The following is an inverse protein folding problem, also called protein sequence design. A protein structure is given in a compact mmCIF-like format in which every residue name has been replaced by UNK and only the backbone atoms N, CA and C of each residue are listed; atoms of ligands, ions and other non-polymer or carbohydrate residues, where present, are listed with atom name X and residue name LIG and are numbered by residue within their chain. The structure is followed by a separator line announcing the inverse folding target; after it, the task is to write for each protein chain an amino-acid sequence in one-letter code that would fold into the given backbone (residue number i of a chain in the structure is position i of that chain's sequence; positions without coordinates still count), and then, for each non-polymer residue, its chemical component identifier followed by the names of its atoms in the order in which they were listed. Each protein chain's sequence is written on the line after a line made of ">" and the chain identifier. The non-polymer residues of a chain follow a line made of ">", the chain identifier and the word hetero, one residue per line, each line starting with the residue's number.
data_IF_741309245850
#
_entry.id   IF_741309245850
#
_cell.length_a   1.000
_cell.length_b   1.000
_cell.length_c   1.000
_cell.angle_alpha   90.00
_cell.angle_beta   90.00
_cell.angle_gamma   90.00
#
_symmetry.space_group_name_H-M   'P 1'
#
loop_
_entity.id
_entity.type
_entity.pdbx_description
1 polymer ?
#
# COMPACT_ATOMS: atom_id res chain seq x y z
N UNK A 1 17.15 9.12 26.67
CA UNK A 1 15.93 9.09 27.07
C UNK A 1 16.19 7.59 28.05
N UNK A 2 16.36 7.71 28.84
CA UNK A 2 16.42 6.83 29.84
C UNK A 2 14.92 6.00 30.15
N UNK A 3 14.55 4.84 29.13
CA UNK A 3 13.13 4.13 29.01
C UNK A 3 13.39 3.29 30.54
N UNK A 4 12.56 3.63 31.12
CA UNK A 4 12.94 2.09 32.40
C UNK A 4 11.56 1.61 32.18
N UNK A 5 11.30 0.32 32.51
CA UNK A 5 10.09 -0.40 32.76
C UNK A 5 10.39 -1.06 34.12
N UNK A 6 8.74 -1.51 35.03
CA UNK A 6 8.49 -2.16 35.75
C UNK A 6 7.49 -3.53 35.58
N UNK A 7 8.21 -4.69 35.99
CA UNK A 7 7.74 -5.95 36.32
C UNK A 7 7.70 -6.50 37.40
N UNK A 8 6.30 -7.70 37.78
CA UNK A 8 6.52 -8.19 38.86
C UNK A 8 7.61 -9.42 38.93
N UNK A 9 7.81 -9.50 40.55
CA UNK A 9 8.94 -10.50 39.91
C UNK A 9 9.49 -10.64 41.91
N UNK A 10 10.11 -12.14 41.59
CA UNK A 10 10.32 -12.27 42.99
C UNK A 10 11.79 -12.95 43.34
N UNK A 11 12.62 -12.08 44.96
CA UNK A 11 13.51 -11.31 44.87
C UNK A 11 14.07 -12.94 45.54
N UNK A 12 15.58 -12.98 45.69
CA UNK A 12 16.33 -13.81 45.84
C UNK A 12 15.91 -14.67 47.30
N UNK A 13 15.43 -13.98 47.85
CA UNK A 13 14.71 -14.29 49.18
C UNK A 13 13.29 -15.04 48.82
N UNK A 14 12.62 -15.19 47.84
CA UNK A 14 11.43 -15.84 47.56
C UNK A 14 10.32 -14.62 48.11
N UNK A 15 10.45 -13.69 47.93
CA UNK A 15 9.48 -12.53 48.34
C UNK A 15 8.73 -12.00 46.99
N UNK A 16 7.43 -11.86 46.95
CA UNK A 16 6.81 -11.13 45.85
C UNK A 16 7.97 -9.34 45.56
N UNK A 17 8.12 -8.95 44.77
CA UNK A 17 9.01 -7.77 44.22
C UNK A 17 8.53 -7.09 43.16
N UNK A 18 8.68 -5.86 42.73
CA UNK A 18 9.12 -5.36 41.99
C UNK A 18 10.38 -5.13 41.11
N UNK A 19 10.64 -5.66 40.25
CA UNK A 19 11.87 -5.36 39.65
C UNK A 19 11.28 -4.15 38.77
N UNK A 20 12.57 -2.88 38.68
CA UNK A 20 12.60 -1.97 37.70
C UNK A 20 14.06 -1.61 37.35
N UNK A 21 13.85 -1.80 35.75
CA UNK A 21 15.13 -2.23 34.59
C UNK A 21 15.09 -1.11 33.47
N UNK A 22 15.90 -0.47 33.46
CA UNK A 22 16.12 -0.07 31.86
C UNK A 22 16.12 -0.59 30.55
N UNK A 23 15.70 0.00 29.74
CA UNK A 23 15.55 -1.02 28.33
C UNK A 23 16.55 -1.25 27.42
N UNK A 24 17.54 -0.41 27.54
CA UNK A 24 18.74 -0.58 26.52
C UNK A 24 20.01 -0.80 27.68
N UNK A 25 21.05 -1.18 27.66
CA UNK A 25 21.94 -1.72 28.63
C UNK A 25 22.72 -0.66 27.80
N UNK A 26 22.74 -0.09 26.64
CA UNK A 26 24.02 0.94 25.79
C UNK A 26 23.35 1.44 24.95
N UNK A 27 24.23 2.08 24.29
CA UNK A 27 23.74 2.82 23.03
C UNK A 27 25.07 3.37 22.39
N UNK A 28 25.65 3.11 21.24
CA UNK A 28 26.53 3.51 20.70
C UNK A 28 26.23 4.35 19.53
N UNK A 29 26.26 6.07 19.45
CA UNK A 29 26.31 6.37 18.34
C UNK A 29 27.20 6.63 17.59
N UNK A 30 27.81 6.15 16.33
CA UNK A 30 28.48 6.46 14.99
C UNK A 30 28.53 8.52 14.79
N UNK A 31 29.32 8.64 14.46
CA UNK A 31 29.44 9.98 13.84
C UNK A 31 30.27 9.96 12.46
N UNK A 32 29.33 9.96 11.24
CA UNK A 32 29.90 10.25 10.41
C UNK A 32 29.69 11.45 8.87
N UNK A 33 30.77 11.98 8.96
CA UNK A 33 30.42 13.56 7.76
C UNK A 33 29.58 12.86 6.58
N UNK A 34 30.03 11.66 5.61
CA UNK A 34 29.64 11.11 4.75
C UNK A 34 28.14 10.58 5.00
N UNK A 35 27.41 10.67 5.93
CA UNK A 35 26.27 10.83 6.14
C UNK A 35 25.61 9.07 6.57
N UNK A 36 26.81 8.04 6.87
CA UNK A 36 26.52 6.68 6.74
C UNK A 36 26.48 6.16 8.25
N UNK A 37 26.57 7.06 9.06
CA UNK A 37 26.38 6.81 10.72
C UNK A 37 25.77 5.65 10.50
N UNK A 38 26.21 4.68 12.15
CA UNK A 38 25.19 3.87 12.37
C UNK A 38 24.94 4.03 13.76
N UNK A 39 23.89 3.14 14.08
CA UNK A 39 23.88 3.31 15.85
C UNK A 39 23.72 1.92 16.12
N UNK A 40 24.39 1.63 17.32
CA UNK A 40 24.26 -0.05 17.96
C UNK A 40 23.97 0.04 19.26
N UNK A 41 23.26 -0.55 19.73
CA UNK A 41 22.34 -0.60 20.98
C UNK A 41 22.38 -1.94 21.35
N UNK A 42 21.76 -2.25 22.64
CA UNK A 42 21.74 -3.80 23.58
C UNK A 42 20.26 -3.85 24.05
N UNK A 43 19.26 -4.17 24.48
CA UNK A 43 18.18 -4.30 25.34
C UNK A 43 19.38 -4.94 26.43
N UNK A 44 18.59 -4.56 27.68
CA UNK A 44 18.71 -5.27 28.52
C UNK A 44 18.36 -6.47 28.43
N UNK A 45 19.28 -7.47 29.80
CA UNK A 45 18.62 -9.13 29.85
C UNK A 45 17.49 -9.24 30.31
N UNK A 46 16.80 -8.35 31.38
CA UNK A 46 15.31 -8.14 31.67
C UNK A 46 13.94 -7.89 30.55
N UNK A 47 14.62 -6.86 29.80
CA UNK A 47 13.96 -6.45 28.31
C UNK A 47 14.33 -7.56 27.55
N UNK A 48 14.96 -8.75 27.15
CA UNK A 48 14.95 -9.28 26.36
C UNK A 48 14.24 -10.61 26.74
N UNK A 49 14.07 -10.68 28.34
CA UNK A 49 13.22 -12.01 28.67
C UNK A 49 12.09 -11.63 28.30
N UNK A 50 11.52 -10.42 29.04
CA UNK A 50 9.88 -9.89 28.56
C UNK A 50 9.26 -9.89 26.90
N UNK A 51 10.80 -9.32 26.52
CA UNK A 51 10.18 -9.32 24.89
C UNK A 51 10.04 -11.36 24.48
N UNK A 52 10.80 -11.41 25.04
CA UNK A 52 10.58 -13.48 24.25
C UNK A 52 9.74 -14.36 24.85
N UNK A 53 9.09 -14.10 26.25
CA UNK A 53 8.02 -14.50 26.62
C UNK A 53 6.81 -13.57 26.24
N UNK A 54 6.61 -12.51 25.20
CA UNK A 54 5.47 -11.57 25.13
C UNK A 54 4.89 -12.39 23.72
N UNK A 55 3.92 -13.07 24.25
CA UNK A 55 2.66 -13.22 23.13
C UNK A 55 1.65 -11.87 22.71
N UNK A 56 1.80 -10.91 23.24
CA UNK A 56 1.17 -9.62 22.98
C UNK A 56 1.89 -8.70 21.83
N UNK A 57 1.45 -9.32 20.92
CA UNK A 57 2.41 -8.36 19.71
C UNK A 57 1.61 -7.28 18.53
N UNK A 58 2.22 -6.47 17.72
CA UNK A 58 1.25 -5.74 16.61
C UNK A 58 2.00 -5.61 15.66
N UNK A 59 1.52 -6.01 14.48
CA UNK A 59 2.38 -5.71 13.24
C UNK A 59 2.48 -4.28 12.68
N UNK A 60 3.48 -3.76 12.94
CA UNK A 60 3.35 -2.32 12.47
C UNK A 60 4.06 -2.20 10.87
N UNK A 61 2.78 -1.31 9.73
CA UNK A 61 3.54 -1.08 8.64
C UNK A 61 4.65 0.14 8.81
N UNK A 62 5.82 -0.07 7.96
CA UNK A 62 6.87 0.72 8.71
C UNK A 62 6.88 2.16 7.63
N UNK A 63 6.18 1.92 6.71
CA UNK A 63 5.65 3.26 6.00
C UNK A 63 5.19 4.42 6.38
N UNK A 64 3.73 3.28 7.03
CA UNK A 64 2.61 4.40 7.27
C UNK A 64 3.18 4.96 8.97
N UNK A 65 3.95 4.10 9.75
CA UNK A 65 4.93 4.36 10.87
C UNK A 65 5.61 5.78 10.67
N UNK A 66 6.85 5.65 9.30
CA UNK A 66 7.70 6.98 8.79
C UNK A 66 6.68 7.99 8.66
N UNK A 67 5.34 8.25 8.30
CA UNK A 67 4.61 9.13 7.64
C UNK A 67 4.11 9.92 8.60
N UNK A 68 3.21 9.08 9.67
CA UNK A 68 2.96 10.09 10.73
C UNK A 68 3.76 11.54 11.34
N UNK A 69 3.16 12.60 11.65
CA UNK A 69 3.92 13.79 11.97
C UNK A 69 3.58 14.00 13.31
N UNK A 70 2.23 13.09 14.17
CA UNK A 70 2.00 13.32 15.29
C UNK A 70 2.65 12.18 16.13
N UNK A 71 3.43 11.99 17.32
CA UNK A 71 3.69 11.43 17.85
C UNK A 71 2.03 10.90 18.62
N UNK A 72 1.34 11.39 18.96
CA UNK A 72 0.12 11.11 19.38
C UNK A 72 -0.60 10.11 17.98
N UNK A 73 -0.52 10.70 16.97
CA UNK A 73 -1.07 9.78 15.87
C UNK A 73 -0.34 8.21 16.23
N UNK A 74 1.26 8.24 16.10
CA UNK A 74 1.96 6.95 16.15
C UNK A 74 1.20 6.20 17.44
N UNK A 75 1.07 6.63 18.66
CA UNK A 75 0.90 5.89 19.28
C UNK A 75 -0.58 5.09 19.35
N UNK A 76 -1.98 6.06 18.77
CA UNK A 76 -3.46 5.80 18.08
C UNK A 76 -3.29 4.47 17.76
N UNK A 77 -2.46 4.89 16.51
CA UNK A 77 -2.05 3.52 15.66
C UNK A 77 -1.39 2.88 16.09
N UNK A 78 -0.49 2.27 16.53
CA UNK A 78 -0.59 1.38 17.72
C UNK A 78 -1.21 0.21 18.46
N UNK A 79 -2.34 1.24 19.10
CA UNK A 79 -3.26 0.94 19.55
C UNK A 79 -4.33 0.30 18.93
N UNK A 80 -4.45 0.98 17.68
CA UNK A 80 -5.47 0.21 16.67
C UNK A 80 -4.59 -0.72 15.80
N UNK A 81 -3.25 -0.72 15.73
CA UNK A 81 -2.49 -2.13 14.93
C UNK A 81 -3.03 -3.43 15.86
N UNK A 82 -2.95 -3.17 17.31
CA UNK A 82 -3.49 -4.17 18.64
C UNK A 82 -4.58 -4.75 18.36
N UNK A 83 -5.70 -4.20 17.86
CA UNK A 83 -7.30 -3.82 18.06
C UNK A 83 -8.04 -4.00 16.91
N UNK A 84 -7.43 -3.18 15.41
CA UNK A 84 -8.62 -3.61 14.90
C UNK A 84 -8.53 -5.05 14.08
N UNK A 85 -7.97 -6.07 14.26
CA UNK A 85 -8.23 -7.68 13.94
C UNK A 85 -9.06 -8.03 14.72
N UNK A 86 -8.89 -7.70 16.19
CA UNK A 86 -10.03 -8.41 17.40
C UNK A 86 -11.33 -8.30 16.99
N UNK A 87 -12.30 -9.40 17.38
CA UNK A 87 -13.90 -9.06 17.80
C UNK A 87 -14.47 -8.55 18.58
N UNK A 88 -13.24 -7.74 19.38
CA UNK A 88 -13.80 -6.14 20.57
C UNK A 88 -12.52 -5.22 19.41
N UNK A 89 -12.64 -4.79 18.60
CA UNK A 89 -11.93 -4.05 18.12
C UNK A 89 -11.86 -2.22 18.66
N UNK A 90 -12.12 -2.28 20.16
CA UNK A 90 -12.34 -1.07 20.72
C UNK A 90 -11.62 -0.96 21.99
N UNK A 91 -10.61 0.11 22.26
CA UNK A 91 -11.00 0.78 23.85
C UNK A 91 -11.64 1.43 24.46
N UNK A 92 -11.55 1.43 25.88
CA UNK A 92 -12.24 1.81 26.54
C UNK A 92 -11.88 2.53 27.89
N UNK A 93 -12.19 3.94 28.16
CA UNK A 93 -11.41 4.32 29.23
C UNK A 93 -11.79 5.72 29.63
N UNK A 94 -11.60 6.11 30.96
CA UNK A 94 -11.19 7.55 31.25
C UNK A 94 -10.45 8.87 30.77
N UNK A 95 -10.76 9.90 30.66
CA UNK A 95 -10.23 11.21 29.69
C UNK A 95 -8.70 10.90 30.36
N UNK A 96 -8.46 10.34 31.49
CA UNK A 96 -7.26 10.83 32.10
C UNK A 96 -6.64 9.59 31.96
N UNK A 97 -6.59 8.54 31.41
CA UNK A 97 -6.15 7.24 31.36
C UNK A 97 -5.98 7.57 29.82
N UNK A 98 -6.52 8.02 28.99
CA UNK A 98 -6.17 8.20 27.75
C UNK A 98 -5.10 8.74 27.62
N UNK A 99 -4.99 10.05 28.16
CA UNK A 99 -4.11 11.23 27.93
C UNK A 99 -2.75 10.72 28.40
N UNK A 100 -2.65 10.03 29.66
CA UNK A 100 -1.16 9.31 30.01
C UNK A 100 -0.60 8.08 29.15
N UNK A 101 -1.97 7.03 28.35
CA UNK A 101 -1.35 5.99 27.04
C UNK A 101 -0.54 7.08 25.93
N UNK A 102 -1.55 8.12 25.54
CA UNK A 102 -1.06 8.69 24.64
C UNK A 102 -0.15 9.75 25.30
N UNK A 103 0.83 9.82 25.94
CA UNK A 103 2.06 10.21 27.03
C UNK A 103 1.73 11.93 26.22
N UNK A 104 0.39 12.84 27.15
CA UNK A 104 0.04 13.72 27.29
C UNK A 104 1.35 14.24 28.50
N UNK A 105 2.13 15.50 28.41
CA UNK A 105 2.12 15.99 29.80
C UNK A 105 1.67 16.52 30.65
N UNK A 106 1.98 15.76 32.00
CA UNK A 106 1.32 16.26 33.01
C UNK A 106 0.48 18.05 33.23
N UNK A 107 -0.59 18.65 33.39
CA UNK A 107 -1.23 19.51 33.51
C UNK A 107 -1.00 20.20 32.10
N UNK A 108 -0.92 19.44 31.16
CA UNK A 108 -1.55 19.74 29.66
C UNK A 108 -2.63 19.43 29.37
N UNK A 109 -3.56 20.11 27.95
CA UNK A 109 -4.72 19.61 27.25
C UNK A 109 -6.16 19.44 28.19
N UNK A 110 -5.56 19.89 29.76
CA UNK A 110 -6.89 19.80 30.17
C UNK A 110 -8.34 19.79 30.14
N UNK A 111 -8.52 20.35 29.39
CA UNK A 111 -9.96 20.43 28.61
C UNK A 111 -9.99 19.48 27.78
N UNK A 112 -11.00 18.98 27.69
CA UNK A 112 -11.24 18.25 26.64
C UNK A 112 -11.33 18.74 25.31
N UNK A 113 -11.82 19.65 25.05
CA UNK A 113 -12.16 20.49 23.70
C UNK A 113 -10.36 20.40 23.05
N UNK A 114 -9.56 21.17 23.96
CA UNK A 114 -8.54 20.89 23.39
C UNK A 114 -7.73 19.58 23.16
N UNK A 115 -7.84 18.77 24.41
CA UNK A 115 -7.49 17.38 23.84
C UNK A 115 -7.79 16.84 22.65
N UNK A 116 -9.17 16.79 22.51
CA UNK A 116 -9.52 16.08 21.08
C UNK A 116 -9.27 17.22 19.84
N UNK A 117 -9.66 18.30 19.97
CA UNK A 117 -8.85 18.96 18.48
C UNK A 117 -7.14 19.13 18.21
N UNK A 118 -6.40 18.70 19.35
CA UNK A 118 -4.80 18.82 19.30
C UNK A 118 -4.60 17.09 18.93
N UNK A 119 -5.07 16.45 19.77
CA UNK A 119 -4.74 15.04 19.54
C UNK A 119 -5.82 13.87 18.86
N UNK A 120 -7.00 13.53 19.46
CA UNK A 120 -8.06 12.57 18.69
C UNK A 120 -8.38 12.93 17.10
N UNK A 121 -8.80 14.67 17.00
CA UNK A 121 -9.17 14.96 16.03
C UNK A 121 -7.92 14.97 14.65
N UNK A 122 -6.54 15.41 14.84
CA UNK A 122 -5.19 15.16 14.38
C UNK A 122 -4.92 13.48 14.08
N UNK A 123 -5.09 13.02 15.23
CA UNK A 123 -4.63 11.63 14.96
C UNK A 123 -5.57 10.80 14.10
N UNK A 124 -6.75 11.06 14.38
CA UNK A 124 -8.09 10.57 13.29
C UNK A 124 -7.57 10.44 11.78
N UNK A 125 -7.55 11.94 11.30
CA UNK A 125 -7.33 12.59 9.78
C UNK A 125 -6.20 12.14 9.69
N UNK A 126 -4.21 11.77 10.21
CA UNK A 126 -3.57 10.80 9.91
C UNK A 126 -3.89 9.09 10.14
N UNK A 127 -4.36 8.33 10.88
CA UNK A 127 -4.93 7.61 10.99
C UNK A 127 -5.70 6.80 9.58
N UNK A 128 -6.23 7.62 9.53
CA UNK A 128 -7.50 7.66 8.19
C UNK A 128 -7.06 7.49 6.74
N UNK A 129 -5.92 8.18 7.12
CA UNK A 129 -5.18 8.51 5.37
C UNK A 129 -4.30 8.06 5.01
N UNK A 130 -3.29 7.38 6.51
CA UNK A 130 -2.00 6.53 5.97
C UNK A 130 -2.19 4.82 6.74
N UNK A 131 -3.18 4.63 7.54
CA UNK A 131 -3.51 3.47 8.19
C UNK A 131 -4.23 2.20 7.23
N UNK A 132 -3.94 0.87 7.44
CA UNK A 132 -5.12 0.32 6.60
C UNK A 132 -6.72 -0.21 7.36
N UNK A 133 -6.57 0.73 8.81
CA UNK A 133 -7.64 0.85 9.56
C UNK A 133 -7.89 2.36 9.64
N UNK A 134 -9.56 2.50 9.80
CA UNK A 134 -9.97 3.94 10.16
C UNK A 134 -10.11 3.81 11.99
N UNK A 135 -9.85 5.31 12.47
CA UNK A 135 -10.36 5.03 13.99
C UNK A 135 -11.59 5.84 14.37
N UNK A 136 -12.67 5.78 14.74
CA UNK A 136 -13.66 6.72 15.60
C UNK A 136 -13.32 6.55 16.70
N UNK A 137 -14.51 7.50 17.50
CA UNK A 137 -14.60 7.71 18.68
C UNK A 137 -16.14 7.98 19.33
N UNK A 138 -16.48 7.58 20.37
CA UNK A 138 -17.97 8.39 21.23
C UNK A 138 -17.66 8.21 22.59
N UNK A 139 -18.48 9.52 22.66
CA UNK A 139 -17.91 10.44 24.55
C UNK A 139 -18.89 10.32 25.08
N UNK A 140 -18.47 9.88 26.56
CA UNK A 140 -19.51 9.56 27.53
C UNK A 140 -19.55 11.11 28.64
N UNK A 141 -20.74 11.56 28.82
CA UNK A 141 -21.11 12.22 29.82
C UNK A 141 -21.26 11.67 30.88
N UNK A 142 -20.51 12.32 32.00
CA UNK A 142 -20.59 12.24 33.44
C UNK A 142 -22.02 12.89 34.25
N UNK A 143 -21.76 12.92 35.22
CA UNK A 143 -22.78 14.39 36.24
C UNK A 143 -22.06 15.73 35.83
N UNK A 144 -23.37 16.47 35.48
CA UNK A 144 -23.27 17.94 35.00
C UNK A 144 -22.53 18.16 33.63
N UNK A 145 -22.50 17.48 32.62
CA UNK A 145 -22.27 17.28 31.35
C UNK A 145 -20.57 17.08 31.00
N UNK A 146 -20.27 16.91 31.88
CA UNK A 146 -18.69 17.00 31.79
C UNK A 146 -18.16 15.32 31.19
N UNK A 147 -17.42 15.11 29.90
CA UNK A 147 -17.22 14.25 29.06
C UNK A 147 -16.22 13.47 30.33
N UNK A 148 -16.33 12.45 30.22
CA UNK A 148 -15.51 12.03 31.42
C UNK A 148 -14.92 9.87 30.94
N UNK A 149 -15.66 9.28 29.99
CA UNK A 149 -15.21 8.73 29.15
C UNK A 149 -14.93 8.40 27.93
N UNK A 150 -14.14 7.95 27.33
CA UNK A 150 -14.25 7.76 25.72
C UNK A 150 -14.41 6.39 25.22
N UNK A 151 -14.67 6.15 23.76
CA UNK A 151 -14.58 4.65 23.53
C UNK A 151 -14.10 4.99 22.25
N UNK A 152 -13.00 4.54 22.17
CA UNK A 152 -11.73 4.67 20.67
C UNK A 152 -12.50 3.33 19.71
N UNK A 153 -12.81 3.20 18.99
CA UNK A 153 -13.07 2.35 17.67
C UNK A 153 -12.02 1.84 16.38
N UNK A 154 -11.52 0.90 16.37
CA UNK A 154 -10.95 0.32 15.02
C UNK A 154 -11.46 -0.07 13.91
N UNK A 155 -11.41 0.12 12.56
CA UNK A 155 -12.21 -0.59 11.72
C UNK A 155 -11.83 -0.46 10.63
N UNK A 156 -11.15 -2.31 10.26
CA UNK A 156 -10.08 -2.17 8.82
C UNK A 156 -10.94 -1.26 7.90
N UNK A 157 -10.42 -1.17 6.93
CA UNK A 157 -10.39 -0.68 5.63
C UNK A 157 -11.07 -2.11 4.62
N UNK A 158 -11.75 -1.78 3.54
CA UNK A 158 -11.21 -2.61 2.08
C UNK A 158 -10.45 -2.79 2.23
N UNK A 159 -9.96 -3.64 0.62
CA UNK A 159 -8.64 -3.76 -0.15
C UNK A 159 -8.71 -2.06 -0.88
N UNK A 160 -9.18 -1.83 -1.31
CA UNK A 160 -9.42 -0.45 -1.75
C UNK A 160 -8.88 0.75 -1.44
N UNK A 161 -9.48 0.92 0.30
CA UNK A 161 -9.04 1.87 0.93
C UNK A 161 -7.67 1.57 1.67
N UNK A 162 -7.26 0.26 1.88
CA UNK A 162 -6.06 -0.33 2.33
C UNK A 162 -4.87 -0.23 0.85
N UNK A 163 -4.86 -0.21 -0.03
CA UNK A 163 -4.34 0.12 -1.28
C UNK A 163 -3.80 1.87 -1.08
N UNK A 164 -5.27 2.14 -1.11
CA UNK A 164 -5.09 3.75 -1.18
C UNK A 164 -4.36 4.45 0.03
N UNK A 165 -4.33 3.70 1.33
CA UNK A 165 -3.35 4.20 1.90
C UNK A 165 -1.90 3.39 2.27
N UNK A 166 -1.34 2.78 1.46
CA UNK A 166 -0.35 2.05 1.53
C UNK A 166 0.60 3.01 0.35
N UNK A 167 -0.39 3.73 -0.61
CA UNK A 167 0.21 4.16 -1.59
C UNK A 167 0.35 5.95 -1.18
N UNK A 168 -0.71 6.32 -0.03
CA UNK A 168 -0.26 7.74 0.43
C UNK A 168 0.76 7.33 1.37
N UNK A 169 1.30 6.54 1.60
CA UNK A 169 2.25 6.71 2.99
C UNK A 169 3.49 6.54 1.68
N UNK A 170 3.53 6.41 1.30
CA UNK A 170 4.72 6.01 0.06
C UNK A 170 4.80 7.50 -0.80
N UNK A 171 3.96 8.60 -0.57
CA UNK A 171 4.21 9.66 -0.96
C UNK A 171 4.69 10.60 -0.51
N UNK A 172 5.14 11.98 -1.08
CA UNK A 172 5.75 13.07 -0.58
C UNK A 172 4.73 13.72 0.83
N UNK A 173 5.49 13.79 1.81
CA UNK A 173 4.61 14.58 3.03
C UNK A 173 3.98 16.23 3.06
N UNK A 174 4.47 16.43 1.71
CA UNK A 174 3.86 18.17 1.34
C UNK A 174 2.74 18.50 0.92
N UNK A 175 2.46 17.85 0.38
CA UNK A 175 0.37 17.28 -0.01
C UNK A 175 0.04 16.89 0.68
N UNK A 176 0.10 16.14 1.72
CA UNK A 176 -1.18 14.97 2.55
C UNK A 176 -2.17 16.12 2.73
N UNK A 177 -1.65 17.07 3.48
CA UNK A 177 -3.14 17.74 3.78
C UNK A 177 -4.08 18.34 2.46
N UNK A 178 -3.41 18.58 2.14
CA UNK A 178 -4.09 18.81 0.83
C UNK A 178 -5.08 18.20 -0.09
N UNK A 179 -4.59 16.77 0.17
CA UNK A 179 -5.12 15.66 -0.54
C UNK A 179 -6.26 15.26 0.90
N UNK A 180 -6.12 15.12 1.77
CA UNK A 180 -6.87 14.60 2.75
C UNK A 180 -8.38 15.55 3.28
N UNK A 181 -7.55 17.41 2.47
CA UNK A 181 -8.88 18.03 3.06
C UNK A 181 -10.06 18.25 1.54
N UNK A 182 -9.37 17.41 0.50
CA UNK A 182 -9.90 17.30 -1.23
C UNK A 182 -9.14 18.98 -1.99
N UNK A 183 -8.23 19.36 -1.53
CA UNK A 183 -7.80 20.77 -1.87
C UNK A 183 -6.59 20.36 -2.98
N UNK A 184 -6.16 19.00 -3.04
CA UNK A 184 -4.65 19.18 -3.91
C UNK A 184 -5.37 19.49 -4.83
N UNK A 185 -4.63 20.53 -5.71
CA UNK A 185 -5.00 20.58 -7.09
C UNK A 185 -3.73 19.29 -7.90
N UNK A 186 -4.65 18.68 -8.59
CA UNK A 186 -3.87 17.29 -9.21
C UNK A 186 -3.21 18.12 -10.48
N UNK A 187 -1.75 18.11 -9.91
CA UNK A 187 -0.72 18.60 -10.93
C UNK A 187 -1.14 17.24 -11.64
N UNK A 188 -1.66 17.77 -12.86
CA UNK A 188 -1.61 16.19 -13.97
C UNK A 188 -0.93 16.23 -14.91
N UNK A 189 0.49 15.88 -14.32
CA UNK A 189 1.80 15.64 -15.29
C UNK A 189 1.26 14.92 -16.21
N UNK A 190 0.81 15.90 -17.27
CA UNK A 190 0.03 15.41 -18.61
C UNK A 190 0.86 14.44 -19.38
N UNK A 191 2.19 14.64 -19.46
CA UNK A 191 3.19 13.89 -19.70
C UNK A 191 3.09 12.06 -19.17
N UNK A 192 3.09 11.80 -17.82
CA UNK A 192 3.08 10.48 -17.39
C UNK A 192 1.83 10.28 -17.49
N UNK A 193 0.52 10.76 -17.46
CA UNK A 193 -0.61 10.37 -17.75
C UNK A 193 -1.11 10.12 -19.20
N UNK A 194 -0.01 10.81 -20.65
CA UNK A 194 -0.06 10.82 -21.62
C UNK A 194 0.63 8.88 -21.82
N UNK A 195 2.17 8.98 -20.78
CA UNK A 195 2.62 8.04 -21.04
C UNK A 195 2.48 6.64 -19.92
N UNK A 196 1.53 7.13 -19.46
CA UNK A 196 0.72 5.75 -18.85
C UNK A 196 -0.79 4.92 -20.01
N UNK A 197 -1.11 6.28 -19.98
CA UNK A 197 -2.23 5.95 -21.03
C UNK A 197 -1.42 5.00 -22.42
N UNK A 198 -0.66 5.66 -22.76
CA UNK A 198 -0.07 4.95 -23.97
C UNK A 198 0.65 4.15 -24.13
N UNK A 199 1.35 3.74 -22.00
CA UNK A 199 1.32 2.19 -21.75
C UNK A 199 0.56 1.13 -21.95
N UNK A 200 -0.82 1.98 -21.17
CA UNK A 200 -1.73 0.70 -21.36
C UNK A 200 -2.63 0.46 -22.63
N UNK A 201 -2.41 1.50 -23.85
CA UNK A 201 -2.53 1.64 -25.16
C UNK A 201 -1.95 1.47 -25.96
N UNK A 202 -0.20 0.97 -25.58
CA UNK A 202 1.13 0.07 -26.35
C UNK A 202 0.36 -0.85 -26.69
N UNK A 203 0.11 -1.17 -27.58
CA UNK A 203 0.28 -2.15 -28.78
C UNK A 203 1.48 -2.30 -28.56
N UNK A 204 1.94 -3.57 -28.25
CA UNK A 204 3.57 -3.65 -28.09
C UNK A 204 3.73 -3.23 -30.12
N UNK A 205 4.88 -2.68 -30.02
CA UNK A 205 5.40 -2.62 -31.50
C UNK A 205 5.76 -4.04 -32.35
N UNK A 206 5.44 -5.62 -31.61
CA UNK A 206 5.37 -6.79 -31.99
C UNK A 206 4.20 -6.84 -33.31
N UNK A 207 4.52 -7.18 -34.39
CA UNK A 207 2.95 -7.26 -35.38
C UNK A 207 2.62 -8.52 -34.93
N UNK A 208 0.98 -8.14 -34.37
CA UNK A 208 0.00 -9.19 -33.82
C UNK A 208 -1.24 -9.68 -34.82
N UNK A 209 -2.04 -10.60 -35.26
CA UNK A 209 -2.72 -10.92 -35.90
C UNK A 209 -4.42 -10.11 -35.29
N UNK A 210 -5.02 -9.38 -36.53
CA UNK A 210 -5.84 -8.20 -35.87
C UNK A 210 -6.89 -8.80 -35.38
N UNK A 211 -7.62 -8.14 -34.11
CA UNK A 211 -8.61 -9.05 -33.25
C UNK A 211 -10.43 -9.04 -33.84
N UNK A 212 -10.57 -8.29 -35.09
CA UNK A 212 -11.42 -8.91 -35.88
C UNK A 212 -11.13 -9.82 -37.45
N UNK A 213 -9.94 -10.09 -36.50
CA UNK A 213 -9.67 -10.75 -38.38
C UNK A 213 -9.40 -10.22 -39.81
N UNK A 214 -9.34 -9.12 -39.78
CA UNK A 214 -9.56 -8.12 -41.07
C UNK A 214 -7.83 -7.72 -41.29
N UNK A 215 -7.35 -8.24 -42.43
CA UNK A 215 -6.55 -7.75 -43.28
C UNK A 215 -6.28 -6.98 -44.20
N UNK A 216 -6.26 -5.52 -44.09
CA UNK A 216 -6.05 -4.33 -45.13
C UNK A 216 -4.87 -3.43 -44.84
N UNK A 217 -4.85 -2.79 -46.11
CA UNK A 217 -3.41 -2.09 -46.17
C UNK A 217 -3.14 -1.14 -45.16
N UNK A 218 -4.30 -0.52 -44.58
CA UNK A 218 -3.80 0.57 -43.54
C UNK A 218 -3.95 0.36 -42.31
N UNK A 219 -4.32 -0.64 -41.75
CA UNK A 219 -4.57 -1.80 -40.44
C UNK A 219 -3.51 -2.92 -40.42
N UNK A 220 -2.79 -3.36 -41.33
CA UNK A 220 -2.31 -4.46 -41.36
C UNK A 220 -1.23 -4.54 -42.65
N UNK A 221 -0.30 -2.96 -42.62
CA UNK A 221 0.01 -3.24 -43.80
C UNK A 221 1.14 -4.02 -44.01
N UNK A 222 2.19 -5.04 -42.95
CA UNK A 222 2.66 -6.17 -43.37
C UNK A 222 2.04 -7.58 -43.78
N UNK A 223 1.02 -7.79 -43.21
CA UNK A 223 0.56 -8.71 -43.44
C UNK A 223 -0.53 -8.78 -44.74
N UNK A 224 -0.68 -7.54 -45.21
CA UNK A 224 -1.62 -7.21 -46.58
C UNK A 224 -0.82 -7.37 -47.74
N UNK A 225 0.48 -6.27 -47.45
CA UNK A 225 1.68 -6.70 -48.12
C UNK A 225 2.36 -8.06 -48.44
N UNK A 226 2.62 -9.25 -48.03
CA UNK A 226 2.57 -10.32 -47.93
C UNK A 226 1.66 -11.49 -48.47
N UNK A 227 -0.27 -11.04 -48.13
CA UNK A 227 -0.72 -11.46 -49.18
C UNK A 227 -1.36 -10.85 -50.78
N UNK A 228 -0.70 -9.57 -51.13
CA UNK A 228 -0.36 -9.22 -52.25
C UNK A 228 0.49 -9.52 -52.69
N UNK A 229 1.56 -9.58 -52.26
CA UNK A 229 3.05 -10.09 -53.01
C UNK A 229 2.80 -11.60 -53.18
N UNK A 230 2.54 -12.42 -52.30
CA UNK A 230 2.32 -13.85 -52.36
C UNK A 230 1.37 -14.67 -52.18
N UNK A 231 0.07 -14.03 -52.39
CA UNK A 231 -1.43 -14.92 -52.43
C UNK A 231 -1.34 -15.22 -54.08
N UNK A 232 -0.65 -15.36 -54.57
CA UNK A 232 -1.69 -15.85 -56.11
C UNK A 232 -2.67 -14.58 -56.72
N UNK A 233 -2.19 -13.78 -56.72
CA UNK A 233 -4.27 -13.02 -57.39
C UNK A 233 -4.93 -12.67 -56.51
N UNK A 234 -4.99 -13.77 -55.22
CA UNK A 234 -6.51 -13.64 -54.48
C UNK A 234 -6.74 -12.70 -53.14
N UNK A 235 -7.99 -12.13 -53.30
CA UNK A 235 -7.73 -11.27 -52.12
C UNK A 235 -7.37 -11.72 -50.52
N UNK A 236 -6.56 -10.73 -50.22
CA UNK A 236 -5.93 -10.58 -49.35
C UNK A 236 -7.00 -11.44 -47.79
N UNK A 237 -8.51 -10.57 -48.13
CA UNK A 237 -8.83 -11.42 -46.59
C UNK A 237 -9.32 -12.37 -47.00
N UNK A 238 -9.39 -12.78 -48.45
CA UNK A 238 -10.03 -14.45 -48.25
C UNK A 238 -9.24 -15.39 -47.56
N UNK A 239 -8.43 -15.01 -47.90
CA UNK A 239 -6.50 -15.96 -47.42
C UNK A 239 -6.74 -15.44 -45.86
N UNK A 240 -7.00 -14.74 -45.05
CA UNK A 240 -7.19 -14.07 -43.65
C UNK A 240 -8.37 -14.96 -43.65
N UNK A 241 -9.15 -15.08 -44.01
CA UNK A 241 -10.75 -15.72 -43.63
C UNK A 241 -10.31 -17.24 -43.19
N UNK A 242 -9.42 -17.53 -44.51
CA UNK A 242 -9.29 -19.07 -44.55
C UNK A 242 -7.99 -19.70 -43.40
N UNK A 243 -7.47 -18.48 -43.35
CA UNK A 243 -6.37 -19.06 -42.05
C UNK A 243 -6.68 -18.79 -40.76
N UNK A 244 -7.59 -17.97 -40.37
CA UNK A 244 -8.35 -17.90 -39.22
C UNK A 244 -9.09 -19.25 -38.85
N UNK A 245 -9.57 -19.75 -39.73
CA UNK A 245 -10.55 -21.24 -40.14
C UNK A 245 -10.20 -22.21 -39.99
N UNK A 246 -8.64 -22.18 -40.43
CA UNK A 246 -7.78 -23.92 -40.10
C UNK A 246 -7.34 -23.18 -39.34
N UNK A 247 -6.51 -22.16 -38.65
CA UNK A 247 -5.83 -22.26 -37.56
C UNK A 247 -6.24 -20.90 -36.24
N UNK A 248 -7.56 -21.22 -35.20
CA UNK A 248 -8.00 -20.92 -35.13
C UNK A 248 -7.41 -20.21 -33.51
N UNK A 249 -6.93 -20.92 -32.76
CA UNK A 249 -5.86 -20.64 -31.33
C UNK A 249 -4.53 -20.20 -32.08
N UNK A 250 -4.30 -21.19 -33.15
CA UNK A 250 -2.20 -20.48 -33.42
C UNK A 250 -2.07 -19.38 -33.50
N UNK A 251 -3.22 -18.39 -34.51
CA UNK A 251 -2.89 -16.97 -35.14
C UNK A 251 -2.85 -16.28 -33.56
N UNK A 252 -3.58 -16.15 -32.37
CA UNK A 252 -3.41 -15.68 -31.34
C UNK A 252 -2.85 -15.69 -30.64
N UNK A 253 -1.38 -16.98 -30.83
CA UNK A 253 -0.23 -17.48 -30.03
C UNK A 253 0.53 -16.52 -30.69
N UNK A 254 0.44 -16.29 -31.88
CA UNK A 254 2.20 -15.98 -32.53
C UNK A 254 2.02 -14.29 -32.65
N UNK A 255 2.81 -13.55 -32.46
CA UNK A 255 3.50 -12.42 -32.25
C UNK A 255 5.16 -12.33 -33.14
N UNK A 256 5.17 -10.61 -33.51
CA UNK A 256 6.31 -10.56 -34.76
C UNK A 256 6.51 -11.51 -35.76
N UNK A 257 7.97 -11.81 -35.49
CA UNK A 257 8.49 -12.51 -36.83
C UNK A 257 8.17 -13.97 -36.80
N UNK A 258 7.62 -14.51 -35.78
CA UNK A 258 6.67 -15.70 -35.72
C UNK A 258 5.70 -15.99 -36.96
N UNK A 259 5.13 -14.56 -36.57
CA UNK A 259 3.73 -14.64 -37.01
C UNK A 259 3.86 -14.34 -38.41
N UNK A 260 4.83 -13.17 -39.04
CA UNK A 260 5.26 -13.04 -40.33
C UNK A 260 5.45 -14.33 -41.15
N UNK A 261 6.55 -15.14 -40.09
CA UNK A 261 6.74 -16.18 -41.14
C UNK A 261 5.18 -17.63 -41.05
N UNK A 262 4.53 -17.55 -40.29
CA UNK A 262 4.01 -18.36 -40.67
C UNK A 262 2.65 -17.93 -41.09
N UNK A 263 2.54 -16.80 -41.74
CA UNK A 263 1.36 -15.73 -42.28
C UNK A 263 1.94 -16.12 -43.74
N UNK A 264 3.32 -15.87 -43.91
CA UNK A 264 4.27 -15.90 -45.40
C UNK A 264 3.77 -17.85 -46.10
N UNK A 265 4.49 -18.21 -45.05
CA UNK A 265 3.71 -19.98 -45.66
C UNK A 265 2.37 -20.47 -45.90
N UNK A 266 1.90 -19.55 -45.16
CA UNK A 266 -0.04 -19.88 -45.25
C UNK A 266 -0.54 -19.53 -46.59
N UNK A 267 0.36 -18.08 -47.29
CA UNK A 267 -0.42 -17.75 -48.38
C UNK A 267 0.43 -18.30 -49.43
N UNK A 268 1.85 -18.02 -49.46
CA UNK A 268 2.61 -18.99 -50.36
C UNK A 268 1.98 -21.00 -51.06
N UNK A 269 1.47 -21.35 -49.24
CA UNK A 269 0.75 -22.46 -49.69
C UNK A 269 -0.63 -22.48 -50.44
N UNK A 270 -1.91 -21.53 -50.41
CA UNK A 270 -2.98 -21.41 -50.27
C UNK A 270 -2.39 -20.68 -52.23
N UNK A 271 -1.34 -20.23 -52.81
CA UNK A 271 -1.38 -19.27 -53.88
C UNK A 271 -0.84 -20.46 -54.83
N UNK A 272 -0.21 -21.53 -54.20
CA UNK A 272 -0.19 -23.51 -54.98
C UNK A 272 -0.90 -23.77 -55.07
N UNK A 273 -1.70 -24.14 -54.24
CA UNK A 273 -2.77 -25.24 -54.27
C UNK A 273 -4.03 -24.65 -55.27
N UNK A 274 -4.47 -23.07 -55.04
CA UNK A 274 -5.35 -22.50 -55.18
C UNK A 274 -5.46 -22.01 -56.97
N UNK A 275 -4.07 -22.00 -57.04
CA UNK A 275 -3.86 -21.38 -58.65
C UNK A 275 -3.64 -22.73 -59.53
N UNK A 276 -3.57 -24.19 -58.80
CA UNK A 276 -4.01 -24.98 -59.83
C UNK A 276 -5.58 -25.29 -60.12
N UNK A 277 -5.93 -24.79 -60.52
CA UNK A 277 -7.76 -25.03 -60.91
C UNK A 277 -7.81 -24.28 -61.70
#
# INVERSE_FOLDING_TARGET
>A
MDVKFQMPSTSAQGRVATLTAALLAWTLNEHAEDGRATVEWEFTAPARAILQGSDYYARLNRAALLAFRSKYAITLYEMGCLLAGRREPRWSGTIEELRERVGVAPKTLLNFSDFRRFVLDLAKAEIDQLAAFTMEWSEKRGARGKITHVTLTFTPKDDDATDAAADEAGRHSGGRKARREGKAETIIDTASLIASTASRLSVSDALRWPADDQIGEFKTPELHAIGVALGGGHAVQRLADQYARVRPEHRRKLVGDALKADWTKWVTGCAAKWGRA
#
